data_IF_878887433807
#
_entry.id   IF_878887433807
#
_cell.length_a   1.000
_cell.length_b   1.000
_cell.length_c   1.000
_cell.angle_alpha   90.00
_cell.angle_beta   90.00
_cell.angle_gamma   90.00
#
_symmetry.space_group_name_H-M   'P 1'
#
loop_
_entity.id
_entity.type
_entity.pdbx_description
1 polymer ?
#
# COMPACT_ATOMS: atom_id res chain seq x y z
N UNK A 1 23.26 -81.80 -5.31
CA UNK A 1 23.50 -81.33 -6.50
C UNK A 1 22.91 -79.54 -6.38
N UNK A 2 23.80 -79.25 -7.02
CA UNK A 2 23.62 -77.61 -7.42
C UNK A 2 22.34 -76.43 -7.40
N UNK A 3 21.97 -75.34 -6.22
CA UNK A 3 21.92 -73.89 -6.43
C UNK A 3 20.60 -73.47 -6.26
N UNK A 4 20.83 -72.23 -6.22
CA UNK A 4 21.16 -71.26 -5.56
C UNK A 4 19.34 -70.97 -4.80
N UNK A 5 19.35 -70.50 -3.54
CA UNK A 5 18.50 -68.77 -4.05
C UNK A 5 18.66 -67.60 -2.74
N UNK A 6 18.64 -66.35 -3.31
CA UNK A 6 18.16 -65.16 -2.84
C UNK A 6 18.56 -64.90 -1.03
N UNK A 7 19.06 -63.78 -1.12
CA UNK A 7 18.84 -62.97 0.15
C UNK A 7 17.55 -62.07 -0.26
N UNK A 8 16.96 -61.29 0.73
CA UNK A 8 16.09 -60.76 0.82
C UNK A 8 16.15 -59.74 2.16
N UNK A 9 16.72 -58.39 1.86
CA UNK A 9 16.38 -57.10 2.36
C UNK A 9 15.21 -56.46 2.56
N UNK A 10 14.37 -56.83 3.51
CA UNK A 10 13.06 -55.78 3.39
C UNK A 10 13.87 -54.58 3.89
N UNK A 11 14.12 -53.42 2.80
CA UNK A 11 13.96 -52.38 3.00
C UNK A 11 11.89 -51.46 3.04
N UNK A 12 11.63 -51.40 4.40
CA UNK A 12 10.05 -51.14 4.51
C UNK A 12 10.24 -49.30 3.63
N UNK A 13 9.82 -49.09 2.62
CA UNK A 13 9.53 -47.93 2.30
C UNK A 13 8.19 -47.51 2.81
N UNK A 14 8.64 -46.28 3.32
CA UNK A 14 7.32 -45.20 3.84
C UNK A 14 6.64 -44.91 2.62
N UNK A 15 5.73 -44.50 2.41
CA UNK A 15 5.52 -43.56 1.46
C UNK A 15 5.09 -42.55 1.91
N UNK A 16 6.56 -41.47 1.13
CA UNK A 16 6.54 -40.09 0.58
C UNK A 16 5.81 -39.32 0.10
N UNK A 17 4.47 -39.60 -0.20
CA UNK A 17 3.56 -38.56 -0.44
C UNK A 17 4.19 -37.47 0.28
N UNK A 18 5.09 -36.59 -0.27
CA UNK A 18 5.77 -35.16 -0.32
C UNK A 18 5.28 -34.70 -1.62
N UNK A 19 3.59 -33.83 -1.46
CA UNK A 19 3.30 -32.95 -2.53
C UNK A 19 4.21 -31.93 -2.35
N UNK A 20 5.18 -31.58 -3.60
CA UNK A 20 5.80 -30.55 -3.67
C UNK A 20 5.21 -29.39 -3.15
N UNK A 21 6.08 -28.34 -2.02
CA UNK A 21 5.74 -27.77 -1.23
C UNK A 21 5.53 -26.78 -2.14
N UNK A 22 4.18 -25.97 -1.54
CA UNK A 22 3.75 -24.92 -2.47
C UNK A 22 5.03 -23.77 -2.05
N UNK A 23 4.77 -22.82 -3.13
CA UNK A 23 5.71 -21.15 -2.99
C UNK A 23 5.17 -20.51 -1.91
N UNK A 24 5.65 -20.52 -0.96
CA UNK A 24 5.17 -19.41 0.27
C UNK A 24 5.55 -18.29 -0.62
N UNK A 25 4.72 -16.97 -0.37
CA UNK A 25 4.18 -16.13 -1.06
C UNK A 25 3.75 -15.14 -0.23
N UNK A 26 4.62 -13.78 0.32
CA UNK A 26 4.39 -12.73 1.05
C UNK A 26 3.55 -11.83 0.48
N UNK A 27 3.08 -11.41 1.37
CA UNK A 27 1.76 -10.17 0.54
C UNK A 27 1.71 -8.85 1.58
N UNK A 28 1.70 -7.38 1.10
CA UNK A 28 1.82 -6.31 1.90
C UNK A 28 -0.16 -5.60 1.92
N UNK A 29 -0.31 -5.08 2.48
CA UNK A 29 -1.48 -4.37 2.47
C UNK A 29 -1.70 -3.28 1.32
N UNK A 30 -2.54 -3.57 0.51
CA UNK A 30 -2.69 -1.96 -0.31
C UNK A 30 -4.04 -1.59 -0.32
N UNK A 31 -3.61 0.09 0.01
CA UNK A 31 -5.48 1.00 -0.30
C UNK A 31 -5.35 1.19 -1.87
N UNK A 32 -4.77 0.80 -2.64
CA UNK A 32 -4.88 0.90 -4.58
C UNK A 32 -6.28 0.61 -4.71
N UNK A 33 -6.61 -0.19 -4.37
CA UNK A 33 -7.83 -1.15 -4.66
C UNK A 33 -9.13 -1.34 -3.64
N UNK A 34 -10.18 -0.93 -4.38
CA UNK A 34 -11.32 -1.44 -3.38
C UNK A 34 -11.72 -2.83 -4.03
N UNK A 35 -12.81 -3.36 -3.27
CA UNK A 35 -13.64 -4.41 -3.96
C UNK A 35 -15.21 -4.12 -4.06
N UNK A 36 -15.69 -4.80 -5.16
CA UNK A 36 -16.75 -4.93 -5.32
C UNK A 36 -17.30 -6.27 -4.90
N UNK A 37 -18.70 -6.82 -4.59
CA UNK A 37 -19.21 -8.45 -4.82
C UNK A 37 -20.86 -7.77 -4.76
N UNK A 38 -21.02 -8.70 -6.31
CA UNK A 38 -22.64 -8.52 -6.89
C UNK A 38 -22.84 -7.01 -7.29
N UNK A 39 -21.70 -6.42 -7.02
CA UNK A 39 -22.05 -4.95 -7.33
C UNK A 39 -21.97 -4.59 -6.19
N UNK A 40 -21.96 -4.35 -4.92
CA UNK A 40 -22.05 -3.82 -3.87
C UNK A 40 -20.71 -3.42 -2.99
N UNK A 41 -20.04 -2.30 -2.77
CA UNK A 41 -18.55 -2.46 -2.38
C UNK A 41 -18.46 -3.12 -1.07
N UNK A 42 -17.88 -3.51 -1.15
CA UNK A 42 -16.88 -3.96 0.12
C UNK A 42 -16.22 -3.70 1.19
N UNK A 43 -16.45 -2.57 2.17
CA UNK A 43 -15.35 -1.85 3.16
C UNK A 43 -14.67 -2.90 4.19
N UNK A 44 -15.01 -4.18 4.09
CA UNK A 44 -14.34 -4.71 4.77
C UNK A 44 -13.69 -5.73 4.30
N UNK A 45 -13.08 -5.76 2.99
CA UNK A 45 -12.34 -6.15 1.89
C UNK A 45 -11.02 -6.00 2.19
N UNK A 46 -10.10 -6.39 2.63
CA UNK A 46 -8.43 -6.34 2.55
C UNK A 46 -7.59 -7.43 1.12
N UNK A 47 -7.05 -6.32 0.87
CA UNK A 47 -6.32 -6.56 -0.44
C UNK A 47 -5.33 -6.35 -0.33
N UNK A 48 -4.11 -6.97 -0.89
CA UNK A 48 -2.62 -7.26 -0.60
C UNK A 48 -2.08 -7.75 -1.88
N UNK A 49 -0.74 -6.92 -2.30
CA UNK A 49 0.47 -7.41 -3.06
C UNK A 49 1.41 -8.22 -2.88
N UNK A 50 1.60 -8.65 -3.18
CA UNK A 50 3.06 -9.61 -3.38
C UNK A 50 4.09 -9.14 -4.08
N UNK A 51 5.46 -8.63 -3.28
CA UNK A 51 6.13 -8.25 -3.95
C UNK A 51 6.75 -9.13 -5.26
N UNK A 52 7.73 -8.73 -6.28
CA UNK A 52 7.94 -8.95 -7.57
C UNK A 52 7.42 -9.17 -8.68
N UNK A 53 6.47 -10.82 -8.82
CA UNK A 53 5.35 -10.99 -9.70
C UNK A 53 3.93 -10.57 -9.25
N UNK A 54 3.30 -9.34 -9.63
CA UNK A 54 2.26 -8.95 -9.16
C UNK A 54 1.31 -9.81 -8.97
N UNK A 55 1.06 -10.38 -7.50
CA UNK A 55 -0.37 -11.62 -7.38
C UNK A 55 -0.79 -10.71 -6.31
N UNK A 56 -2.47 -10.78 -6.85
CA UNK A 56 -3.09 -9.21 -5.83
C UNK A 56 -4.20 -10.67 -4.81
N UNK A 57 -3.31 -10.73 -3.51
CA UNK A 57 -4.68 -11.57 -2.20
C UNK A 57 -5.81 -10.93 -1.84
N UNK A 58 -6.89 -11.26 -2.05
CA UNK A 58 -8.44 -10.84 -1.38
C UNK A 58 -8.43 -11.98 -0.37
N UNK A 59 -8.72 -10.93 0.76
CA UNK A 59 -9.06 -11.45 2.14
C UNK A 59 -10.86 -10.65 2.45
N UNK A 60 -11.85 -11.13 2.59
CA UNK A 60 -13.00 -10.61 3.27
C UNK A 60 -14.13 -11.55 3.54
N UNK A 61 -14.58 -11.29 4.68
CA UNK A 61 -15.95 -12.35 4.98
C UNK A 61 -17.15 -12.55 4.37
N UNK A 62 -17.14 -11.67 3.15
CA UNK A 62 -18.10 -12.20 2.16
C UNK A 62 -18.21 -12.58 1.35
N UNK A 63 -17.11 -13.58 1.33
CA UNK A 63 -16.67 -14.72 0.49
C UNK A 63 -16.33 -15.85 1.51
N UNK A 64 -16.58 -17.33 0.96
CA UNK A 64 -16.21 -18.37 1.94
C UNK A 64 -14.59 -18.81 1.78
N UNK A 65 -13.38 -18.24 1.51
CA UNK A 65 -12.04 -17.76 1.93
C UNK A 65 -11.17 -17.51 0.79
N UNK A 66 -10.17 -17.09 1.19
CA UNK A 66 -9.24 -16.49 -0.11
C UNK A 66 -9.25 -16.23 -1.00
N UNK A 67 -8.73 -15.16 -1.83
CA UNK A 67 -9.15 -15.37 -3.29
C UNK A 67 -7.39 -14.65 -3.72
N UNK A 68 -6.96 -15.61 -4.59
CA UNK A 68 -5.60 -15.12 -5.28
C UNK A 68 -5.93 -14.89 -7.07
N UNK A 69 -5.59 -13.66 -7.20
CA UNK A 69 -5.38 -13.42 -8.36
C UNK A 69 -4.07 -12.94 -9.17
N UNK A 70 -3.54 -13.65 -10.21
CA UNK A 70 -2.36 -14.09 -10.95
C UNK A 70 -2.36 -13.01 -12.02
N UNK A 71 -2.51 -11.81 -12.04
CA UNK A 71 -2.85 -10.48 -13.19
C UNK A 71 -2.26 -11.46 -14.21
N UNK A 72 -0.89 -11.83 -14.02
CA UNK A 72 -0.16 -12.02 -15.53
C UNK A 72 -0.74 -13.04 -16.50
N UNK A 73 -1.40 -13.99 -15.80
CA UNK A 73 -1.76 -15.67 -15.73
C UNK A 73 -3.19 -15.19 -16.42
N UNK A 74 -3.91 -13.94 -16.05
CA UNK A 74 -5.33 -13.78 -15.96
C UNK A 74 -5.91 -14.56 -15.42
N UNK A 75 -5.46 -15.63 -14.33
CA UNK A 75 -6.44 -16.33 -13.14
C UNK A 75 -7.11 -16.05 -11.71
N UNK A 76 -7.37 -16.66 -11.57
CA UNK A 76 -7.74 -16.47 -9.84
C UNK A 76 -8.07 -17.67 -9.64
N UNK A 77 -7.67 -18.09 -8.38
CA UNK A 77 -7.77 -19.28 -7.56
C UNK A 77 -8.76 -19.50 -6.38
N UNK A 78 -9.16 -19.79 -5.62
CA UNK A 78 -9.85 -20.66 -3.82
C UNK A 78 -8.58 -21.08 -3.67
N UNK A 79 -8.35 -20.33 -2.79
CA UNK A 79 -6.88 -20.84 -1.98
C UNK A 79 -8.22 -21.79 -0.69
N UNK A 80 -7.14 -22.50 0.05
CA UNK A 80 -8.30 -23.48 1.36
C UNK A 80 -7.95 -22.72 2.23
N UNK A 81 -9.00 -23.16 3.21
CA UNK A 81 -8.83 -22.29 4.95
C UNK A 81 -7.62 -22.81 4.96
N UNK A 82 -6.95 -21.79 6.40
CA UNK A 82 -5.22 -21.50 6.49
C UNK A 82 -4.21 -21.67 5.50
N UNK A 83 -4.47 -21.87 4.41
CA UNK A 83 -3.51 -21.38 2.98
C UNK A 83 -2.16 -19.74 3.25
N UNK A 84 -3.77 -18.96 4.46
CA UNK A 84 -3.41 -17.49 4.42
C UNK A 84 -2.87 -17.42 5.88
N UNK A 85 -1.84 -16.74 6.36
CA UNK A 85 -1.48 -16.37 7.52
C UNK A 85 -1.13 -14.70 7.83
N UNK A 86 -2.27 -14.31 8.20
CA UNK A 86 -2.04 -12.65 8.24
C UNK A 86 -1.24 -12.44 9.43
N UNK A 87 -0.54 -11.65 9.66
CA UNK A 87 0.27 -10.48 10.95
C UNK A 87 -1.24 -9.66 11.82
N UNK A 88 -0.75 -10.27 13.35
CA UNK A 88 -1.82 -9.62 14.09
C UNK A 88 -2.72 -8.22 13.87
N UNK A 89 -2.13 -7.09 13.16
CA UNK A 89 -2.05 -6.17 12.46
C UNK A 89 -3.11 -6.21 11.22
N UNK A 90 -3.01 -7.11 10.70
CA UNK A 90 -3.01 -7.84 9.16
C UNK A 90 -2.38 -6.94 8.00
N UNK A 91 -1.33 -6.35 8.55
CA UNK A 91 -1.17 -5.58 7.20
C UNK A 91 0.27 -6.49 6.14
N UNK A 92 0.00 -7.50 7.06
CA UNK A 92 1.19 -8.60 6.01
C UNK A 92 0.63 -9.92 6.11
N UNK A 93 0.29 -10.67 5.00
CA UNK A 93 0.56 -12.35 4.85
C UNK A 93 1.10 -12.95 4.18
N UNK A 94 1.37 -14.51 4.83
CA UNK A 94 1.90 -15.37 4.02
C UNK A 94 0.55 -16.53 3.17
N UNK A 95 1.06 -16.30 1.99
CA UNK A 95 -0.20 -17.47 1.09
C UNK A 95 1.37 -18.40 0.96
N UNK A 96 0.61 -19.84 1.33
CA UNK A 96 1.53 -21.24 0.58
C UNK A 96 0.30 -21.58 -0.81
N UNK A 97 1.17 -21.44 -1.78
CA UNK A 97 1.04 -21.79 -3.05
C UNK A 97 1.27 -22.84 -3.93
N UNK A 98 0.54 -24.10 -4.11
CA UNK A 98 0.68 -25.37 -4.72
C UNK A 98 -0.15 -25.91 -5.47
N UNK A 99 0.30 -26.38 -6.60
CA UNK A 99 -0.32 -27.26 -7.55
C UNK A 99 -1.50 -28.30 -6.44
N UNK A 100 -2.86 -28.17 -6.46
CA UNK A 100 -3.75 -28.89 -5.92
C UNK A 100 -4.19 -27.71 -5.11
N UNK A 101 -3.75 -26.71 -4.41
CA UNK A 101 -4.28 -25.46 -3.03
C UNK A 101 -5.20 -24.94 -3.90
N UNK A 102 -6.06 -25.42 -5.09
CA UNK A 102 -7.32 -24.88 -5.49
C UNK A 102 -8.61 -25.87 -5.11
N UNK A 103 -9.54 -25.22 -3.52
CA UNK A 103 -10.96 -25.97 -3.84
C UNK A 103 -11.81 -26.20 -5.09
N UNK A 104 -11.34 -25.02 -5.19
CA UNK A 104 -12.35 -24.48 -7.27
C UNK A 104 -11.58 -24.43 -7.85
N UNK A 105 -11.41 -25.06 -9.38
CA UNK A 105 -10.65 -24.86 -10.57
C UNK A 105 -10.28 -22.98 -10.78
N UNK A 106 -8.67 -23.17 -11.34
CA UNK A 106 -8.81 -21.73 -11.91
C UNK A 106 -9.54 -20.99 -12.98
N UNK A 107 -10.01 -19.99 -12.00
CA UNK A 107 -10.97 -19.51 -13.08
C UNK A 107 -10.18 -18.78 -14.16
N UNK A 108 -11.05 -17.74 -14.87
CA UNK A 108 -10.66 -16.85 -15.88
C UNK A 108 -10.42 -15.28 -15.22
N UNK A 109 -9.77 -14.60 -15.61
CA UNK A 109 -9.83 -12.88 -14.80
C UNK A 109 -9.86 -12.28 -15.91
N UNK A 110 -11.34 -10.97 -15.97
CA UNK A 110 -11.09 -10.68 -17.45
C UNK A 110 -11.37 -9.35 -16.79
N UNK A 111 -10.22 -8.32 -17.69
CA UNK A 111 -9.86 -7.02 -17.39
C UNK A 111 -10.36 -5.87 -18.63
N UNK A 112 -11.34 -4.99 -17.64
CA UNK A 112 -12.12 -4.24 -18.82
C UNK A 112 -11.82 -3.19 -17.80
N UNK A 113 -11.77 -1.79 -18.91
CA UNK A 113 -10.91 0.06 -18.27
C UNK A 113 -10.54 0.03 -16.82
N UNK A 114 -9.48 -1.08 -16.73
CA UNK A 114 -8.35 -1.30 -15.38
C UNK A 114 -9.39 -1.62 -14.25
N UNK A 115 -10.68 -2.21 -14.70
CA UNK A 115 -10.92 -3.54 -13.34
C UNK A 115 -10.78 -4.73 -13.69
N UNK A 116 -10.50 -5.87 -12.43
CA UNK A 116 -10.31 -6.78 -12.75
C UNK A 116 -11.93 -7.60 -12.17
N UNK A 117 -12.39 -8.75 -13.10
CA UNK A 117 -13.42 -9.10 -12.78
C UNK A 117 -13.27 -10.71 -12.92
N UNK A 118 -13.94 -11.12 -11.82
CA UNK A 118 -13.75 -12.74 -12.14
C UNK A 118 -15.02 -13.50 -11.44
N UNK A 119 -15.00 -14.65 -10.93
CA UNK A 119 -16.28 -15.49 -10.36
C UNK A 119 -15.26 -15.89 -9.08
N UNK A 120 -15.97 -15.71 -8.08
CA UNK A 120 -15.01 -16.65 -7.12
C UNK A 120 -16.51 -17.30 -5.89
N UNK A 121 -16.34 -18.21 -5.46
CA UNK A 121 -17.13 -19.01 -4.59
C UNK A 121 -18.81 -18.64 -5.26
N UNK A 122 -18.97 -18.66 -6.05
CA UNK A 122 -20.54 -18.25 -7.01
C UNK A 122 -20.83 -17.08 -7.06
N UNK A 123 -19.81 -15.81 -6.50
CA UNK A 123 -19.94 -14.75 -6.54
C UNK A 123 -19.67 -13.86 -7.56
N UNK A 124 -19.91 -12.73 -7.83
CA UNK A 124 -19.08 -11.85 -8.76
C UNK A 124 -18.13 -10.70 -8.33
N UNK A 125 -17.21 -11.12 -8.29
CA UNK A 125 -15.69 -10.18 -7.86
C UNK A 125 -15.58 -9.31 -8.59
N UNK A 126 -15.54 -7.86 -7.97
CA UNK A 126 -14.80 -6.79 -9.38
C UNK A 126 -13.78 -6.22 -8.23
N UNK A 127 -12.51 -6.60 -8.51
CA UNK A 127 -11.23 -5.14 -7.85
C UNK A 127 -11.01 -4.46 -8.89
N UNK A 128 -11.51 -2.91 -8.29
CA UNK A 128 -11.13 -1.79 -8.95
C UNK A 128 -10.61 -0.55 -8.24
N UNK A 129 -9.64 0.40 -8.82
CA UNK A 129 -8.75 1.11 -8.35
C UNK A 129 -9.93 1.87 -6.80
N UNK A 130 -9.28 2.35 -6.15
CA UNK A 130 -9.60 3.28 -5.06
C UNK A 130 -10.17 4.60 -5.63
N UNK A 131 -11.27 5.28 -5.06
CA UNK A 131 -11.44 6.65 -5.35
C UNK A 131 -10.70 7.50 -5.19
N UNK A 132 -10.36 8.50 -5.28
CA UNK A 132 -9.60 9.40 -4.89
C UNK A 132 -9.84 10.43 -3.22
N UNK A 133 -8.72 9.83 -2.19
CA UNK A 133 -9.19 11.06 -1.18
C UNK A 133 -8.97 12.47 -1.29
N UNK A 134 -10.57 12.90 -1.09
CA UNK A 134 -10.10 14.37 -1.40
C UNK A 134 -11.02 15.06 -0.12
N UNK A 135 -10.34 16.69 -0.06
CA UNK A 135 -10.55 17.30 1.39
C UNK A 135 -9.29 17.96 1.63
N UNK A 136 -9.48 17.99 3.14
CA UNK A 136 -8.02 18.13 4.13
C UNK A 136 -7.81 17.20 4.99
N UNK A 137 -6.69 16.67 5.66
CA UNK A 137 -6.71 15.37 6.16
C UNK A 137 -5.62 15.72 7.03
N UNK A 138 -5.03 15.35 8.52
CA UNK A 138 -4.12 15.56 9.28
C UNK A 138 -3.02 14.41 8.85
N UNK A 139 -2.02 14.33 9.26
CA UNK A 139 -1.02 12.81 9.55
C UNK A 139 -1.39 11.87 10.24
N UNK A 140 -2.08 11.51 10.89
CA UNK A 140 -2.96 10.65 11.73
C UNK A 140 -3.77 9.99 11.03
N UNK A 141 -4.73 11.06 10.00
CA UNK A 141 -5.87 10.40 9.31
C UNK A 141 -5.27 9.80 8.17
N UNK A 142 -4.25 10.14 7.30
CA UNK A 142 -3.45 9.95 6.52
C UNK A 142 -2.74 8.19 6.53
N UNK A 143 -2.34 8.14 8.04
CA UNK A 143 -1.44 6.97 7.58
C UNK A 143 -2.60 5.94 8.29
N UNK A 144 -3.84 6.58 9.09
CA UNK A 144 -4.74 5.60 9.21
C UNK A 144 -5.48 4.94 8.02
N UNK A 145 -5.62 5.99 6.89
CA UNK A 145 -6.42 5.91 5.70
C UNK A 145 -6.08 4.78 4.59
N UNK A 146 -4.31 5.11 4.50
CA UNK A 146 -3.43 4.98 3.35
C UNK A 146 -2.34 4.22 3.98
N UNK A 147 -2.36 2.37 3.76
CA UNK A 147 -1.40 1.51 4.41
C UNK A 147 0.31 1.72 3.70
N UNK A 148 -0.05 1.86 2.33
CA UNK A 148 1.33 2.20 1.82
C UNK A 148 1.97 3.91 2.79
N UNK A 149 1.49 4.72 3.02
CA UNK A 149 1.65 5.86 3.42
C UNK A 149 2.62 5.56 5.06
N UNK A 150 1.55 5.06 5.85
CA UNK A 150 1.86 4.10 7.42
C UNK A 150 3.01 3.35 7.07
N UNK A 151 3.21 2.48 5.80
CA UNK A 151 4.52 1.76 5.97
C UNK A 151 5.75 2.56 5.36
N UNK A 152 5.70 3.58 4.35
CA UNK A 152 6.74 4.65 3.98
C UNK A 152 6.89 5.93 5.37
N UNK A 153 5.97 5.86 6.34
CA UNK A 153 6.68 6.78 7.23
C UNK A 153 7.03 6.44 8.18
N UNK A 154 6.79 4.89 8.22
CA UNK A 154 7.77 4.20 9.63
C UNK A 154 9.02 3.39 8.97
N UNK A 155 8.98 3.43 7.74
CA UNK A 155 10.65 3.21 7.19
C UNK A 155 11.69 4.30 6.78
N UNK A 156 10.94 5.86 7.22
CA UNK A 156 11.86 7.00 6.98
C UNK A 156 12.37 7.81 8.48
N UNK A 157 13.79 7.46 8.36
CA UNK A 157 14.09 8.57 9.14
C UNK A 157 14.56 9.74 9.40
N UNK A 158 13.97 11.11 9.74
CA UNK A 158 14.21 11.90 9.32
C UNK A 158 15.60 12.20 10.40
N UNK A 159 16.28 13.16 9.32
CA UNK A 159 17.89 13.69 10.05
C UNK A 159 17.65 14.42 11.05
N UNK A 160 18.05 13.89 12.16
CA UNK A 160 17.76 14.63 13.13
C UNK A 160 18.27 16.22 13.57
N UNK A 161 19.60 16.34 12.66
CA UNK A 161 20.11 17.95 12.66
C UNK A 161 18.87 18.80 12.43
N UNK A 162 18.14 18.32 10.87
CA UNK A 162 17.25 19.17 10.51
C UNK A 162 15.85 19.50 11.54
N UNK A 163 15.85 18.44 12.08
CA UNK A 163 14.63 18.12 13.18
C UNK A 163 15.12 18.92 14.55
N UNK A 164 15.73 19.15 14.96
CA UNK A 164 16.58 19.90 16.05
C UNK A 164 16.35 21.12 16.00
N UNK A 165 17.03 21.32 14.60
CA UNK A 165 16.85 23.19 13.62
C UNK A 165 15.24 23.67 13.79
N UNK A 166 14.45 22.67 13.33
CA UNK A 166 13.02 22.95 13.46
C UNK A 166 12.28 23.55 14.76
N UNK A 167 12.62 22.20 15.52
CA UNK A 167 12.46 22.71 17.22
C UNK A 167 12.65 23.79 17.25
N UNK A 168 13.59 24.59 16.63
CA UNK A 168 13.63 26.41 17.54
C UNK A 168 12.74 27.39 16.56
N UNK A 169 11.77 26.98 15.61
CA UNK A 169 11.06 27.65 15.40
C UNK A 169 9.78 27.91 16.44
N UNK A 170 10.11 29.73 16.76
CA UNK A 170 8.99 30.39 17.76
C UNK A 170 7.57 30.54 17.19
N UNK A 171 7.43 31.15 16.07
CA UNK A 171 6.44 32.26 15.34
C UNK A 171 5.51 30.65 14.15
N UNK A 172 4.34 30.94 14.65
CA UNK A 172 3.86 29.50 13.61
C UNK A 172 3.69 29.34 12.33
N UNK A 173 4.25 28.22 11.46
CA UNK A 173 4.18 28.18 10.51
C UNK A 173 3.04 26.96 10.33
N UNK A 174 2.48 27.37 8.81
CA UNK A 174 1.36 26.64 8.52
C UNK A 174 2.49 25.87 6.97
N UNK A 175 2.45 24.07 6.91
CA UNK A 175 2.64 23.30 6.13
C UNK A 175 1.66 22.71 5.07
N UNK A 176 1.24 23.24 4.15
CA UNK A 176 0.02 22.86 3.53
C UNK A 176 0.63 21.94 1.70
N UNK A 177 0.31 20.74 2.11
CA UNK A 177 0.64 19.73 1.35
C UNK A 177 -0.65 18.78 0.07
N UNK A 178 0.08 19.17 -0.73
CA UNK A 178 -1.22 18.63 -2.26
C UNK A 178 -0.97 17.77 -2.39
N UNK A 179 -2.05 16.79 -2.64
CA UNK A 179 -1.40 15.49 -2.78
C UNK A 179 -2.42 14.85 -3.50
N UNK A 180 -1.88 13.72 -4.66
CA UNK A 180 -2.84 12.95 -5.11
C UNK A 180 -3.40 11.28 -4.13
N UNK A 181 -4.09 10.92 -3.66
CA UNK A 181 -3.50 9.39 -3.17
C UNK A 181 -3.62 8.03 -4.03
N UNK A 182 -3.81 8.20 -5.26
CA UNK A 182 -3.48 7.69 -6.48
C UNK A 182 -2.30 8.26 -7.38
N UNK A 183 -1.58 8.71 -6.71
CA UNK A 183 -0.23 9.09 -7.49
C UNK A 183 0.75 8.39 -6.93
N UNK A 184 1.99 7.81 -8.08
CA UNK A 184 3.01 6.64 -7.32
C UNK A 184 4.01 7.77 -6.51
N UNK A 185 4.60 8.96 -7.00
CA UNK A 185 5.09 9.98 -6.52
C UNK A 185 4.58 10.79 -4.82
N UNK A 186 3.64 10.96 -4.69
CA UNK A 186 2.96 11.24 -3.47
C UNK A 186 2.74 9.64 -2.22
N UNK A 187 2.57 8.40 -2.72
CA UNK A 187 3.87 7.46 -2.27
C UNK A 187 4.69 7.76 -1.89
N UNK A 188 5.87 7.56 -2.77
CA UNK A 188 6.72 7.96 -2.40
C UNK A 188 7.33 8.93 -1.32
N UNK A 189 7.03 10.00 -1.50
CA UNK A 189 7.18 11.12 -0.82
C UNK A 189 6.55 11.75 0.27
N UNK A 190 4.81 11.48 0.06
CA UNK A 190 4.11 12.22 1.54
C UNK A 190 4.67 11.41 2.68
N UNK A 191 4.80 10.36 2.54
CA UNK A 191 5.00 9.51 3.56
C UNK A 191 6.28 9.97 4.76
N UNK A 192 7.72 10.47 4.11
CA UNK A 192 8.46 10.97 4.49
C UNK A 192 8.42 12.12 5.50
N UNK A 193 7.37 13.09 4.65
CA UNK A 193 6.98 14.26 5.34
C UNK A 193 5.86 14.12 6.86
N UNK A 194 5.08 12.92 6.39
CA UNK A 194 4.25 12.35 7.65
C UNK A 194 4.78 12.15 8.89
N UNK A 195 6.17 11.33 8.39
CA UNK A 195 7.36 11.14 9.69
C UNK A 195 8.17 12.40 10.43
N UNK A 196 8.20 13.09 9.42
CA UNK A 196 8.79 15.05 10.31
C UNK A 196 7.84 15.34 10.92
N UNK A 197 6.28 15.46 10.64
CA UNK A 197 5.10 15.83 11.08
C UNK A 197 4.81 15.49 12.46
N UNK A 198 4.90 13.83 12.52
CA UNK A 198 5.19 12.94 13.89
C UNK A 198 5.95 13.33 14.50
N UNK A 199 7.40 14.03 14.40
CA UNK A 199 8.72 13.95 14.96
C UNK A 199 8.13 15.37 15.51
N UNK A 200 7.60 16.52 15.26
CA UNK A 200 7.76 17.40 15.50
C UNK A 200 5.78 17.80 15.90
N UNK A 201 5.10 16.92 16.53
CA UNK A 201 4.09 17.13 17.24
C UNK A 201 4.33 18.13 18.55
N UNK A 202 3.09 18.86 18.54
CA UNK A 202 3.55 19.60 19.54
C UNK A 202 4.55 21.07 19.44
N UNK A 203 5.21 21.17 18.39
CA UNK A 203 6.31 22.29 17.94
C UNK A 203 4.96 23.34 17.15
N UNK A 204 5.46 24.48 16.60
CA UNK A 204 4.24 25.71 16.38
C UNK A 204 4.31 25.47 14.58
N UNK A 205 4.79 24.05 14.16
CA UNK A 205 4.47 24.37 12.78
C UNK A 205 3.40 23.24 12.69
N UNK A 206 2.43 23.63 11.64
CA UNK A 206 1.24 22.66 11.76
C UNK A 206 1.00 22.00 9.97
N UNK A 207 0.90 21.18 10.59
CA UNK A 207 1.05 20.31 8.86
C UNK A 207 -0.30 19.92 8.18
N UNK A 208 -1.18 20.35 7.49
CA UNK A 208 -1.92 19.96 6.32
C UNK A 208 -2.11 19.08 4.93
N UNK A 209 -2.38 17.68 4.87
CA UNK A 209 -2.49 17.02 3.94
C UNK A 209 -4.10 18.09 2.94
N UNK A 210 -4.03 18.23 2.08
CA UNK A 210 -4.84 18.15 1.10
C UNK A 210 -4.85 17.26 -0.09
N UNK A 211 -6.24 16.65 0.00
CA UNK A 211 -6.61 15.23 -1.24
C UNK A 211 -6.73 16.19 -2.75
N UNK A 212 -6.18 15.72 -3.85
CA UNK A 212 -7.00 16.45 -5.13
C UNK A 212 -7.17 15.39 -5.59
N UNK A 213 -7.88 15.44 -7.18
CA UNK A 213 -8.53 14.51 -7.52
C UNK A 213 -7.53 14.52 -8.95
N UNK A 214 -7.96 13.48 -9.69
CA UNK A 214 -7.40 12.83 -10.63
C UNK A 214 -6.77 14.16 -11.54
N UNK A 215 -7.60 14.28 -12.14
CA UNK A 215 -7.55 15.40 -13.02
C UNK A 215 -7.37 16.92 -12.29
N UNK A 216 -6.56 17.12 -11.39
CA UNK A 216 -5.99 18.30 -10.35
C UNK A 216 -6.02 19.40 -11.04
N UNK A 217 -5.43 19.44 -12.45
CA UNK A 217 -5.11 20.75 -13.03
C UNK A 217 -6.19 21.61 -13.43
N UNK A 218 -7.29 20.94 -13.23
CA UNK A 218 -8.66 21.46 -13.35
C UNK A 218 -9.32 22.21 -11.99
N UNK A 219 -8.69 21.48 -11.42
CA UNK A 219 -9.19 21.58 -10.02
C UNK A 219 -9.48 23.09 -9.47
N UNK A 220 -10.39 23.76 -8.92
CA UNK A 220 -10.13 25.33 -8.87
C UNK A 220 -9.43 26.01 -7.79
N UNK A 221 -8.93 24.73 -6.30
CA UNK A 221 -8.42 24.81 -5.40
C UNK A 221 -6.73 24.51 -5.84
N UNK A 222 -6.40 23.87 -6.64
CA UNK A 222 -5.01 23.84 -6.88
C UNK A 222 -4.55 24.87 -8.11
N UNK A 223 -5.63 25.28 -8.99
CA UNK A 223 -5.73 26.77 -9.76
C UNK A 223 -5.06 28.13 -8.85
N UNK A 224 -5.82 27.82 -7.99
CA UNK A 224 -6.07 28.98 -6.97
C UNK A 224 -4.71 29.28 -6.19
N UNK A 225 -3.94 27.66 -5.80
CA UNK A 225 -2.48 27.71 -4.98
C UNK A 225 -1.84 27.84 -6.23
N UNK A 226 -1.93 27.96 -7.21
CA UNK A 226 -0.65 27.31 -8.72
C UNK A 226 -0.24 26.23 -8.14
N UNK A 227 -0.96 25.23 -8.28
CA UNK A 227 -0.45 23.68 -7.85
C UNK A 227 0.06 23.12 -9.31
N UNK A 228 1.45 23.04 -9.85
CA UNK A 228 1.44 22.56 -11.06
C UNK A 228 1.80 21.17 -10.78
N UNK A 229 2.34 20.62 -10.20
CA UNK A 229 2.59 18.91 -9.39
C UNK A 229 2.24 18.46 -8.12
N UNK A 230 2.21 17.24 -8.24
CA UNK A 230 1.92 16.33 -6.97
C UNK A 230 3.50 15.55 -6.88
N UNK A 231 3.36 15.52 -5.11
CA UNK A 231 3.22 16.62 -3.81
C UNK A 231 3.99 17.29 -4.09
N UNK A 232 3.04 18.33 -3.81
CA UNK A 232 3.87 20.02 -4.01
C UNK A 232 3.53 20.45 -2.39
N UNK A 233 4.32 21.36 -1.41
CA UNK A 233 3.88 21.69 -0.01
C UNK A 233 4.31 22.89 -0.24
N UNK A 234 3.15 23.75 0.25
CA UNK A 234 3.42 25.56 0.48
C UNK A 234 3.91 25.21 2.01
N UNK A 235 4.71 25.86 2.41
CA UNK A 235 5.13 26.74 3.92
C UNK A 235 4.55 28.55 3.62
N UNK A 236 4.19 29.10 4.79
CA UNK A 236 3.16 29.68 5.10
C UNK A 236 3.98 30.33 6.59
N UNK A 237 4.44 31.95 6.86
CA UNK A 237 3.98 32.20 7.91
C UNK A 237 2.90 33.08 7.67
N UNK A 238 1.65 33.18 8.73
CA UNK A 238 0.61 33.80 8.49
C UNK A 238 0.05 33.76 7.37
N UNK A 239 -0.20 35.33 6.53
CA UNK A 239 -0.72 34.74 4.80
C UNK A 239 0.70 35.03 4.21
N UNK A 240 2.11 35.35 4.76
CA UNK A 240 3.05 35.05 3.36
C UNK A 240 3.58 33.80 3.38
N UNK A 241 3.83 33.38 2.00
CA UNK A 241 4.16 32.02 1.45
C UNK A 241 5.54 32.72 1.67
N UNK A 242 6.66 31.68 2.57
CA UNK A 242 7.93 31.93 2.77
C UNK A 242 8.80 30.80 1.29
N UNK A 243 7.98 29.78 1.13
CA UNK A 243 8.41 29.17 0.14
C UNK A 243 7.51 27.80 -0.39
N UNK A 244 8.27 26.95 -1.34
CA UNK A 244 8.04 25.30 -1.14
C UNK A 244 8.84 24.19 -1.18
N UNK A 245 7.98 22.94 -0.99
CA UNK A 245 8.54 21.95 -1.48
C UNK A 245 8.21 21.19 -2.59
N UNK A 246 9.68 21.13 -3.90
CA UNK A 246 8.86 20.41 -5.06
C UNK A 246 9.84 19.39 -6.03
N UNK A 247 9.64 18.71 -6.69
CA UNK A 247 10.81 17.72 -7.26
C UNK A 247 11.03 17.25 -5.91
N UNK A 248 13.10 17.39 -6.69
CA UNK A 248 14.28 16.47 -5.62
C UNK A 248 13.80 16.98 -4.21
N UNK A 249 13.00 18.05 -3.98
CA UNK A 249 13.10 18.44 -2.12
C UNK A 249 12.27 17.69 -1.52
N UNK A 250 11.72 16.83 -2.32
CA UNK A 250 11.07 15.53 -1.36
C UNK A 250 12.18 14.23 -0.65
N UNK A 251 13.12 14.37 -1.47
CA UNK A 251 13.98 13.15 -1.17
C UNK A 251 14.40 13.54 0.79
N UNK A 252 14.20 14.71 1.00
CA UNK A 252 14.82 15.29 2.28
C UNK A 252 13.64 16.23 2.79
N UNK A 253 12.40 16.04 2.98
CA UNK A 253 11.64 17.26 3.20
C UNK A 253 11.94 18.03 4.32
N UNK A 254 12.51 17.43 5.55
CA UNK A 254 12.97 18.38 6.92
C UNK A 254 14.15 19.23 6.39
N UNK A 255 15.13 18.87 6.20
CA UNK A 255 16.13 19.79 5.93
C UNK A 255 15.38 20.37 4.44
N UNK A 256 14.45 20.17 3.33
CA UNK A 256 13.61 21.06 2.64
C UNK A 256 13.04 22.04 3.20
N UNK A 257 12.72 21.57 4.52
CA UNK A 257 11.87 22.68 5.04
C UNK A 257 12.46 23.91 5.97
N UNK A 258 13.90 23.44 6.56
CA UNK A 258 14.59 24.03 7.02
C UNK A 258 15.31 25.21 6.41
N UNK A 259 15.73 24.86 4.91
CA UNK A 259 16.09 25.77 3.87
C UNK A 259 15.14 26.81 3.64
N UNK A 260 13.81 26.62 3.54
CA UNK A 260 12.49 27.55 3.36
C UNK A 260 12.28 28.63 4.51
N UNK A 261 13.06 27.62 6.11
CA UNK A 261 12.42 28.62 7.28
C UNK A 261 13.75 29.54 7.57
N UNK A 262 14.71 28.77 7.03
CA UNK A 262 16.10 29.39 7.55
C UNK A 262 16.96 29.99 7.07
N UNK A 263 16.67 28.96 5.21
CA UNK A 263 17.95 29.46 4.18
C UNK A 263 18.12 30.54 3.66
N UNK A 264 17.42 31.71 4.24
CA UNK A 264 17.56 33.67 3.51
C UNK A 264 18.03 34.16 4.67
N UNK A 265 19.39 35.10 4.15
CA UNK A 265 19.16 36.61 3.96
C UNK A 265 19.01 36.89 2.99
#
# INVERSE_FOLDING_TARGET
MTVPLLVALAAAALPATAGTPGEEVAFALTGHYQLRIDGELDPGARLYLSAGTPRLLVVTERLAGPVLVVSRERTVRALPAGAVECSDDGETCRARIGEGSGGGGAGSVSVLAGKLRFQAFGRLVVVEPHDPLLGLFSAEELLAAIPEYRRGAAAYTPRRGDLRLLATVEEPVDVEVFFGSWCPHCERYVPRLLSVARALEGEPIRFRFRGLPRDFAEDPLARQYGIEATPTAVVRRGTRELGRITGAMWEHPEAALSAVLFGGE
#
